data_IF_268164766688
#
_entry.id   IF_268164766688
#
_cell.length_a   1.000
_cell.length_b   1.000
_cell.length_c   1.000
_cell.angle_alpha   90.00
_cell.angle_beta   90.00
_cell.angle_gamma   90.00
#
_symmetry.space_group_name_H-M   'P 1'
#
loop_
_entity.id
_entity.type
_entity.pdbx_description
1 polymer ?
#
# COMPACT_ATOMS: atom_id res chain seq x y z
N UNK A 1 -4.74 -2.27 -20.77
CA UNK A 1 -5.37 -1.95 -19.71
C UNK A 1 -6.79 -2.44 -20.28
N UNK A 2 -7.61 -2.32 -21.22
CA UNK A 2 -9.10 -2.87 -21.19
C UNK A 2 -8.91 -4.20 -21.48
N UNK A 3 -7.96 -5.00 -21.67
CA UNK A 3 -8.27 -6.80 -21.80
C UNK A 3 -8.26 -6.80 -20.84
N UNK A 4 -7.54 -6.50 -19.59
CA UNK A 4 -7.90 -7.30 -17.80
C UNK A 4 -9.21 -6.79 -17.54
N UNK A 5 -9.77 -6.09 -17.71
CA UNK A 5 -11.47 -5.66 -17.30
C UNK A 5 -12.13 -5.83 -18.23
N UNK A 6 -11.66 -6.49 -19.63
CA UNK A 6 -13.03 -7.56 -20.31
C UNK A 6 -13.17 -8.53 -20.06
N UNK A 7 -11.56 -9.51 -19.88
CA UNK A 7 -11.62 -10.64 -19.80
C UNK A 7 -11.87 -10.86 -17.84
N UNK A 8 -12.28 -9.56 -16.73
CA UNK A 8 -13.06 -9.82 -15.60
C UNK A 8 -14.47 -9.73 -15.62
N UNK A 9 -15.05 -8.87 -16.81
CA UNK A 9 -16.04 -8.61 -17.17
C UNK A 9 -17.03 -9.96 -17.81
N UNK A 10 -16.25 -10.76 -18.43
CA UNK A 10 -16.68 -11.94 -18.96
C UNK A 10 -16.82 -13.08 -18.16
N UNK A 11 -16.00 -13.32 -17.17
CA UNK A 11 -15.88 -13.63 -16.07
C UNK A 11 -16.73 -13.89 -15.45
N UNK A 12 -17.56 -12.53 -15.07
CA UNK A 12 -18.17 -11.85 -14.07
C UNK A 12 -20.19 -12.39 -14.60
N UNK A 13 -20.20 -12.43 -15.76
CA UNK A 13 -21.13 -12.59 -16.56
C UNK A 13 -21.52 -14.17 -16.50
N UNK A 14 -20.57 -14.85 -16.62
CA UNK A 14 -21.09 -16.50 -16.75
C UNK A 14 -21.62 -16.98 -15.07
N UNK A 15 -21.01 -16.57 -14.08
CA UNK A 15 -22.00 -16.50 -12.91
C UNK A 15 -23.41 -16.13 -12.20
N UNK A 16 -23.84 -15.53 -13.35
CA UNK A 16 -24.69 -14.96 -12.67
C UNK A 16 -25.92 -16.61 -13.16
N UNK A 17 -25.45 -17.54 -13.87
CA UNK A 17 -26.52 -18.39 -14.26
C UNK A 17 -26.91 -20.10 -13.32
N UNK A 18 -25.97 -20.57 -12.26
CA UNK A 18 -25.64 -21.23 -11.57
C UNK A 18 -25.93 -21.10 -10.26
N UNK A 19 -26.52 -20.43 -9.97
CA UNK A 19 -27.51 -20.85 -8.54
C UNK A 19 -27.62 -21.91 -7.21
N UNK A 20 -26.64 -22.95 -8.02
CA UNK A 20 -26.89 -24.31 -7.30
C UNK A 20 -25.55 -25.40 -6.39
N UNK A 21 -24.52 -24.31 -6.28
CA UNK A 21 -22.99 -24.71 -5.24
C UNK A 21 -22.54 -24.45 -4.59
N UNK A 22 -23.42 -24.38 -3.30
CA UNK A 22 -23.14 -23.02 -2.46
C UNK A 22 -21.50 -23.38 -1.79
N UNK A 23 -21.27 -24.29 -1.41
CA UNK A 23 -19.39 -25.26 -1.30
C UNK A 23 -18.73 -24.84 -2.09
N UNK A 24 -18.78 -24.93 -3.89
CA UNK A 24 -17.75 -24.80 -4.13
C UNK A 24 -17.09 -23.29 -4.64
N UNK A 25 -18.30 -22.82 -4.66
CA UNK A 25 -18.51 -20.98 -5.14
C UNK A 25 -17.70 -20.67 -3.46
N UNK A 26 -17.99 -20.88 -2.46
CA UNK A 26 -17.18 -20.42 -1.45
C UNK A 26 -15.46 -20.34 -1.28
N UNK A 27 -15.25 -21.65 -2.07
CA UNK A 27 -13.71 -21.29 -2.04
C UNK A 27 -13.02 -20.83 -2.86
N UNK A 28 -13.85 -20.57 -4.11
CA UNK A 28 -13.15 -19.94 -5.16
C UNK A 28 -13.28 -18.22 -5.03
N UNK A 29 -14.73 -18.33 -4.48
CA UNK A 29 -14.51 -16.91 -3.84
C UNK A 29 -13.43 -16.05 -2.64
N UNK A 30 -12.78 -17.04 -1.56
CA UNK A 30 -11.59 -16.76 -0.81
C UNK A 30 -10.74 -16.76 -1.88
N UNK A 31 -10.42 -17.35 -2.70
CA UNK A 31 -9.13 -17.66 -3.35
C UNK A 31 -9.09 -16.48 -4.26
N UNK A 32 -10.41 -15.80 -4.94
CA UNK A 32 -10.26 -14.59 -5.27
C UNK A 32 -9.96 -12.92 -4.43
N UNK A 33 -10.55 -13.47 -3.47
CA UNK A 33 -9.59 -12.54 -2.51
C UNK A 33 -9.00 -12.45 -1.58
N UNK A 34 -8.30 -13.56 -1.90
CA UNK A 34 -7.06 -13.77 -1.38
C UNK A 34 -5.53 -13.18 -2.16
N UNK A 35 -6.02 -13.38 -3.66
CA UNK A 35 -5.59 -12.81 -4.41
C UNK A 35 -5.49 -11.11 -5.00
N UNK A 36 -6.77 -10.00 -4.30
CA UNK A 36 -6.96 -8.93 -4.36
C UNK A 36 -5.90 -8.71 -3.11
N UNK A 37 -6.18 -9.14 -1.81
CA UNK A 37 -5.51 -8.95 -1.41
C UNK A 37 -3.47 -8.84 -0.82
N UNK A 38 -3.15 -9.73 -2.02
CA UNK A 38 -2.03 -9.92 -2.35
C UNK A 38 -1.51 -8.73 -3.21
N UNK A 39 -2.39 -8.53 -4.28
CA UNK A 39 -2.26 -7.47 -5.16
C UNK A 39 -2.23 -5.89 -4.43
N UNK A 40 -3.35 -5.76 -3.55
CA UNK A 40 -3.27 -4.78 -2.73
C UNK A 40 -2.07 -4.87 -1.50
N UNK A 41 -1.09 -5.96 -1.01
CA UNK A 41 -0.10 -5.73 -0.42
C UNK A 41 1.42 -5.34 -1.24
N UNK A 42 1.05 -5.51 -2.48
CA UNK A 42 2.00 -5.44 -3.52
C UNK A 42 1.92 -3.74 -3.90
N UNK A 43 0.80 -2.97 -4.02
CA UNK A 43 0.48 -1.37 -4.18
C UNK A 43 0.81 -0.84 -3.09
N UNK A 44 0.77 -1.78 -1.32
CA UNK A 44 0.88 -0.91 -0.80
C UNK A 44 2.69 -0.80 -0.93
N UNK A 45 3.06 -1.83 -1.15
CA UNK A 45 5.10 -1.43 -1.00
C UNK A 45 5.42 -0.90 -1.83
N UNK A 46 4.62 -0.61 -3.19
CA UNK A 46 5.10 0.52 -4.57
C UNK A 46 4.63 1.53 -4.10
N UNK A 47 3.51 1.73 -3.19
CA UNK A 47 3.61 3.37 -3.32
C UNK A 47 4.80 3.50 -1.87
N UNK A 48 4.78 3.27 -1.20
CA UNK A 48 5.94 2.83 0.06
C UNK A 48 7.35 3.46 -1.16
N UNK A 49 7.71 2.79 -1.87
CA UNK A 49 8.82 2.73 -2.52
C UNK A 49 9.16 3.75 -3.52
N UNK A 50 7.93 4.77 -3.96
CA UNK A 50 7.33 5.84 -4.48
C UNK A 50 7.77 6.79 -3.67
N UNK A 51 7.30 7.31 -2.42
CA UNK A 51 7.36 7.85 -1.20
C UNK A 51 8.75 8.03 -0.94
N UNK A 52 9.86 6.58 -0.70
CA UNK A 52 11.22 6.75 -0.64
C UNK A 52 12.16 7.29 -1.64
N UNK A 53 11.98 7.31 -3.00
CA UNK A 53 12.59 8.10 -4.06
C UNK A 53 12.10 9.19 -4.17
N UNK A 54 10.94 9.85 -3.54
CA UNK A 54 10.61 11.43 -3.98
C UNK A 54 11.49 12.19 -2.56
N UNK A 55 11.75 11.07 -1.45
CA UNK A 55 12.22 11.60 -0.28
C UNK A 55 14.35 11.64 -1.06
N UNK A 56 14.21 10.74 -1.90
CA UNK A 56 15.86 10.91 -1.75
C UNK A 56 16.07 11.71 -2.69
N UNK A 57 15.21 12.09 -4.08
CA UNK A 57 15.17 13.47 -4.96
C UNK A 57 15.51 14.52 -4.21
N UNK A 58 14.29 15.08 -3.19
CA UNK A 58 14.54 16.14 -2.21
C UNK A 58 16.25 16.34 -1.74
N UNK A 59 16.34 14.97 -0.95
CA UNK A 59 17.80 15.27 0.04
C UNK A 59 19.02 15.48 -1.48
N UNK A 60 18.62 15.26 -2.48
CA UNK A 60 19.64 15.14 -3.73
C UNK A 60 19.67 16.74 -4.44
N UNK A 61 18.70 17.50 -3.81
CA UNK A 61 18.06 19.30 -4.48
C UNK A 61 17.89 18.84 -5.73
N UNK A 62 17.24 17.51 -6.36
CA UNK A 62 16.56 17.40 -7.99
C UNK A 62 15.16 17.63 -8.07
N UNK A 63 14.64 18.63 -8.57
CA UNK A 63 13.91 19.66 -8.16
C UNK A 63 12.78 18.67 -8.28
N UNK A 64 12.45 18.53 -6.93
CA UNK A 64 10.71 18.03 -6.30
C UNK A 64 9.59 19.22 -6.69
N UNK A 65 8.40 19.19 -7.04
CA UNK A 65 7.10 20.16 -6.52
C UNK A 65 7.57 20.24 -5.15
N UNK A 66 7.05 21.69 -5.30
CA UNK A 66 6.88 22.14 -3.51
C UNK A 66 6.08 21.53 -3.27
N UNK A 67 5.09 20.88 -3.15
CA UNK A 67 4.42 20.17 -2.74
C UNK A 67 5.35 19.00 -1.61
N UNK A 68 5.50 18.02 -2.55
CA UNK A 68 6.56 17.17 -2.11
C UNK A 68 7.35 17.77 -0.68
N UNK A 69 8.49 18.50 -1.05
CA UNK A 69 9.19 19.35 -0.44
C UNK A 69 8.53 19.45 1.34
N UNK A 70 7.26 19.95 0.86
CA UNK A 70 6.91 20.14 2.06
C UNK A 70 6.01 18.76 3.13
N UNK A 71 5.66 17.89 2.37
CA UNK A 71 5.63 16.76 2.73
C UNK A 71 6.45 15.88 3.61
N UNK A 72 7.87 15.76 2.79
CA UNK A 72 9.02 15.30 3.01
C UNK A 72 9.79 16.41 4.45
N UNK A 73 9.60 17.11 4.84
CA UNK A 73 9.88 18.21 5.84
C UNK A 73 8.83 17.78 7.28
N UNK A 74 7.37 17.78 6.82
CA UNK A 74 6.54 17.11 7.79
C UNK A 74 6.78 15.52 8.40
N UNK A 75 7.41 14.93 7.09
CA UNK A 75 8.24 13.39 7.59
C UNK A 75 8.94 13.58 8.64
N UNK A 76 10.21 14.51 8.04
CA UNK A 76 11.62 14.70 9.10
C UNK A 76 11.43 14.97 10.44
N UNK A 77 10.51 15.98 10.62
CA UNK A 77 9.96 16.55 11.83
C UNK A 77 8.93 15.27 12.35
N UNK A 78 8.78 14.34 12.26
CA UNK A 78 7.98 13.39 13.02
C UNK A 78 8.80 12.15 13.37
N UNK A 79 9.81 12.09 12.36
CA UNK A 79 10.88 10.66 12.98
C UNK A 79 12.11 11.44 14.00
N UNK A 80 12.05 12.71 13.93
CA UNK A 80 12.80 13.53 14.91
C UNK A 80 12.22 13.70 16.21
N UNK A 81 10.92 13.88 16.12
CA UNK A 81 10.22 13.33 17.23
C UNK A 81 10.03 12.49 17.73
N UNK A 82 9.49 11.33 16.88
CA UNK A 82 9.92 9.85 17.49
C UNK A 82 11.46 9.34 17.57
N UNK A 83 12.48 10.14 17.52
CA UNK A 83 13.52 9.60 18.23
C UNK A 83 13.65 10.38 19.49
N UNK A 84 13.53 11.80 19.59
CA UNK A 84 13.38 11.85 20.90
C UNK A 84 12.41 10.96 22.00
N UNK A 85 11.25 10.81 21.73
CA UNK A 85 10.67 9.77 22.46
C UNK A 85 11.10 8.70 22.84
N UNK A 86 11.72 7.95 21.84
CA UNK A 86 12.05 6.89 22.02
C UNK A 86 13.88 6.66 22.92
N UNK A 87 14.63 8.09 22.75
CA UNK A 87 15.56 8.47 23.68
C UNK A 87 14.96 8.58 25.66
N UNK A 88 13.65 9.23 25.88
CA UNK A 88 12.97 9.48 26.74
C UNK A 88 12.66 8.05 27.35
N UNK A 89 12.21 6.93 26.97
CA UNK A 89 11.79 5.46 27.08
C UNK A 89 13.13 4.96 27.49
N UNK A 90 13.96 5.25 26.56
CA UNK A 90 15.67 5.08 27.07
C UNK A 90 15.77 5.16 28.33
N UNK A 91 15.95 6.29 28.56
CA UNK A 91 16.53 6.85 29.82
C UNK A 91 15.57 6.45 31.33
N UNK A 92 14.31 6.31 31.02
CA UNK A 92 13.44 5.82 31.98
C UNK A 92 13.64 4.18 32.55
N UNK A 93 13.89 3.32 31.43
CA UNK A 93 14.27 1.88 31.65
C UNK A 93 15.60 1.72 32.08
N UNK A 94 16.60 2.85 31.78
CA UNK A 94 17.54 2.77 32.65
C UNK A 94 17.81 3.03 34.20
N UNK A 95 16.59 3.72 34.77
CA UNK A 95 16.73 3.74 36.20
C UNK A 95 15.94 2.55 36.79
#
# INVERSE_FOLDING_TARGET
MADFFEQLGKKISDVAEDFGKKTEDTLEVQRIKSQIRSLDRANERDYIEIGKKIYQKFKAGEVADLECISLCEAIEKREEEAAQCQEEIRKIQEV
#
